data_IF_376249917111
#
_entry.id   IF_376249917111
#
_cell.length_a   1.000
_cell.length_b   1.000
_cell.length_c   1.000
_cell.angle_alpha   90.00
_cell.angle_beta   90.00
_cell.angle_gamma   90.00
#
_symmetry.space_group_name_H-M   'P 1'
#
loop_
_entity.id
_entity.type
_entity.pdbx_description
1 polymer ?
#
# COMPACT_ATOMS: atom_id res chain seq x y z
N UNK A 1 100.52 15.93 -11.52
CA UNK A 1 100.17 15.00 -12.47
C UNK A 1 98.36 15.12 -11.74
N UNK A 2 97.68 16.24 -12.83
CA UNK A 2 96.42 16.59 -12.58
C UNK A 2 95.55 16.17 -12.15
N UNK A 3 94.71 15.65 -11.36
CA UNK A 3 93.24 15.23 -11.73
C UNK A 3 92.28 16.34 -11.60
N UNK A 4 91.53 16.72 -12.58
CA UNK A 4 90.23 17.68 -12.72
C UNK A 4 89.17 16.78 -12.19
N UNK A 5 88.42 17.71 -10.55
CA UNK A 5 87.12 17.54 -10.36
C UNK A 5 85.86 17.96 -11.24
N UNK A 6 85.47 17.04 -11.30
CA UNK A 6 83.91 17.10 -12.57
C UNK A 6 82.79 17.17 -11.21
N UNK A 7 82.40 18.41 -11.32
CA UNK A 7 81.06 19.35 -10.36
C UNK A 7 79.73 19.39 -11.35
N UNK A 8 79.59 17.72 -10.85
CA UNK A 8 77.86 17.40 -11.61
C UNK A 8 76.94 18.53 -10.53
N UNK A 9 76.04 19.36 -11.26
CA UNK A 9 75.43 20.16 -10.86
C UNK A 9 74.04 19.34 -11.11
N UNK A 10 73.50 18.68 -10.59
CA UNK A 10 72.10 17.98 -10.93
C UNK A 10 71.15 18.53 -10.42
N UNK A 11 70.12 18.99 -11.02
CA UNK A 11 69.20 19.83 -11.60
C UNK A 11 68.01 19.00 -10.95
N UNK A 12 67.48 19.47 -9.61
CA UNK A 12 65.91 18.42 -9.33
C UNK A 12 64.70 19.19 -9.44
N UNK A 13 64.30 18.46 -10.70
CA UNK A 13 63.21 18.98 -11.16
C UNK A 13 61.69 18.26 -10.51
N UNK A 14 61.35 19.38 -9.17
CA UNK A 14 59.78 18.99 -8.90
C UNK A 14 58.84 19.05 -9.52
N UNK A 15 58.37 17.58 -9.99
CA UNK A 15 57.10 17.65 -10.51
C UNK A 15 56.37 17.43 -9.50
N UNK A 16 55.84 18.73 -9.02
CA UNK A 16 54.55 18.98 -8.48
C UNK A 16 53.11 18.01 -9.19
N UNK A 17 53.27 16.71 -8.90
CA UNK A 17 52.12 15.91 -9.61
C UNK A 17 50.36 16.69 -8.63
N UNK A 18 49.95 17.76 -8.88
CA UNK A 18 48.78 18.63 -8.35
C UNK A 18 47.94 17.16 -8.79
N UNK A 19 47.58 16.62 -7.43
CA UNK A 19 46.49 15.79 -7.40
C UNK A 19 45.34 16.32 -7.09
N UNK A 20 44.44 16.52 -8.33
CA UNK A 20 43.27 17.23 -8.60
C UNK A 20 42.23 16.34 -7.84
N UNK A 21 41.73 16.60 -6.68
CA UNK A 21 40.78 15.53 -6.23
C UNK A 21 39.87 16.17 -6.96
N UNK A 22 39.00 14.82 -7.94
CA UNK A 22 37.74 15.11 -8.57
C UNK A 22 36.87 15.42 -7.39
N UNK A 23 36.32 16.43 -6.64
CA UNK A 23 35.41 16.42 -6.46
C UNK A 23 33.98 15.58 -6.38
N UNK A 24 34.39 14.25 -5.88
CA UNK A 24 32.68 13.33 -6.48
C UNK A 24 31.68 14.04 -6.05
N UNK A 25 31.15 14.70 -7.40
CA UNK A 25 29.87 14.99 -7.37
C UNK A 25 28.53 15.05 -6.54
N UNK A 26 28.29 15.50 -5.35
CA UNK A 26 27.46 15.01 -4.68
C UNK A 26 26.07 14.73 -5.48
N UNK A 27 25.23 13.91 -5.07
CA UNK A 27 24.11 13.04 -5.58
C UNK A 27 23.24 14.31 -5.35
N UNK A 28 22.86 14.87 -5.96
CA UNK A 28 21.73 15.68 -5.57
C UNK A 28 20.33 14.91 -4.96
N UNK A 29 19.58 15.42 -3.79
CA UNK A 29 18.49 14.28 -3.76
C UNK A 29 17.49 15.29 -2.55
N UNK A 30 16.44 14.74 -2.22
CA UNK A 30 15.62 15.35 -1.49
C UNK A 30 16.34 15.27 0.18
N UNK A 31 17.67 14.68 0.49
CA UNK A 31 17.99 14.77 1.61
C UNK A 31 19.24 15.76 2.08
N UNK A 32 19.24 16.26 0.64
CA UNK A 32 20.26 17.42 0.92
C UNK A 32 19.79 18.81 0.06
N UNK A 33 18.55 18.88 -1.12
CA UNK A 33 18.50 20.11 -1.57
C UNK A 33 17.08 20.01 -1.55
N UNK A 34 16.61 21.47 -0.81
CA UNK A 34 15.24 21.64 -0.85
C UNK A 34 14.49 21.03 -2.31
N UNK A 35 12.92 20.83 -2.12
CA UNK A 35 12.35 19.87 -3.04
C UNK A 35 12.21 20.82 -4.21
N UNK A 36 11.79 22.52 -4.00
CA UNK A 36 12.04 23.19 -5.02
C UNK A 36 13.00 23.71 -5.74
N UNK A 37 14.22 23.28 -5.00
CA UNK A 37 15.52 23.46 -6.11
C UNK A 37 16.13 22.00 -6.73
N UNK A 38 15.35 20.85 -6.50
CA UNK A 38 15.72 19.66 -7.21
C UNK A 38 15.09 20.12 -9.00
N UNK A 39 16.20 19.61 -10.21
CA UNK A 39 15.74 19.45 -11.34
C UNK A 39 16.06 18.25 -11.81
N UNK A 40 15.22 17.71 -12.47
CA UNK A 40 14.87 16.56 -12.79
C UNK A 40 16.17 16.63 -14.24
N UNK A 41 17.25 14.82 -13.94
CA UNK A 41 18.36 15.23 -14.98
C UNK A 41 17.97 14.83 -16.32
N UNK A 42 16.38 14.92 -16.63
CA UNK A 42 16.05 14.85 -18.47
C UNK A 42 14.87 16.07 -18.32
N UNK A 43 15.33 15.99 -19.41
CA UNK A 43 13.75 17.01 -19.89
C UNK A 43 12.42 16.59 -19.70
N UNK A 44 11.72 16.81 -18.42
CA UNK A 44 10.59 16.91 -18.45
C UNK A 44 9.63 17.50 -19.30
N UNK A 45 8.45 16.98 -20.12
CA UNK A 45 7.42 17.71 -21.10
C UNK A 45 6.46 18.32 -19.90
N UNK A 46 6.40 19.36 -19.73
CA UNK A 46 5.48 20.08 -18.51
C UNK A 46 3.83 20.15 -19.35
N UNK A 47 3.44 19.34 -19.90
CA UNK A 47 2.17 19.20 -20.71
C UNK A 47 1.22 18.49 -20.14
N UNK A 48 0.19 19.22 -19.66
CA UNK A 48 -1.25 18.08 -19.69
C UNK A 48 -1.59 16.99 -20.69
N UNK A 49 -1.30 16.11 -20.08
CA UNK A 49 -1.50 14.73 -20.90
C UNK A 49 -2.91 15.06 -21.32
N UNK A 50 -3.27 13.95 -22.72
CA UNK A 50 -4.75 13.92 -22.89
C UNK A 50 -5.04 12.75 -22.25
N UNK A 51 -6.57 12.58 -22.33
CA UNK A 51 -7.08 11.29 -21.92
C UNK A 51 -6.82 10.04 -22.04
N UNK A 52 -6.52 10.54 -23.41
CA UNK A 52 -5.91 8.86 -23.89
C UNK A 52 -4.43 8.23 -23.39
N UNK A 53 -3.38 9.74 -23.50
CA UNK A 53 -2.55 9.15 -23.10
C UNK A 53 -2.42 8.34 -21.48
N UNK A 54 -3.14 9.19 -20.57
CA UNK A 54 -3.66 8.72 -19.19
C UNK A 54 -4.49 7.56 -19.19
N UNK A 55 -5.17 7.51 -20.10
CA UNK A 55 -6.21 5.55 -19.86
C UNK A 55 -4.79 4.43 -20.47
N UNK A 56 -3.86 4.95 -21.60
CA UNK A 56 -3.52 3.97 -21.46
C UNK A 56 -2.22 3.48 -21.10
N UNK A 57 -1.62 4.46 -19.87
CA UNK A 57 -0.95 4.27 -18.77
C UNK A 57 -1.98 3.50 -17.57
N UNK A 58 -3.09 3.83 -17.42
CA UNK A 58 -3.89 3.29 -15.96
C UNK A 58 -4.33 1.84 -17.31
N UNK A 59 -3.93 1.48 -18.42
CA UNK A 59 -4.25 -0.01 -18.80
C UNK A 59 -3.55 -0.89 -18.76
N UNK A 60 -2.17 -0.03 -18.66
CA UNK A 60 -0.58 -0.44 -18.42
C UNK A 60 -0.42 -1.35 -17.70
N UNK A 61 -0.90 -0.20 -16.10
CA UNK A 61 -0.88 -0.70 -14.60
C UNK A 61 -2.03 -1.61 -14.82
N UNK A 62 -3.13 -1.42 -15.05
CA UNK A 62 -4.07 -2.90 -14.96
C UNK A 62 -3.54 -3.99 -15.63
N UNK A 63 -2.80 -4.03 -16.52
CA UNK A 63 -2.55 -5.55 -17.24
C UNK A 63 -1.15 -6.00 -16.33
N UNK A 64 -0.61 -5.21 -15.95
CA UNK A 64 0.61 -5.83 -14.90
C UNK A 64 0.21 -5.93 -13.35
N UNK A 65 -0.96 -5.47 -12.91
CA UNK A 65 -1.58 -6.04 -12.10
C UNK A 65 -2.27 -7.29 -11.87
N UNK A 66 -3.31 -7.12 -12.62
CA UNK A 66 -3.68 -9.15 -13.21
C UNK A 66 -2.79 -9.54 -13.50
N UNK A 67 -1.31 -9.78 -13.90
CA UNK A 67 -0.31 -10.61 -14.00
C UNK A 67 0.35 -10.64 -12.85
N UNK A 68 0.45 -10.19 -11.59
CA UNK A 68 1.34 -10.22 -10.26
C UNK A 68 0.16 -10.24 -9.10
N UNK A 69 -0.63 -10.11 -9.35
CA UNK A 69 -1.53 -10.46 -8.13
C UNK A 69 -2.32 -11.57 -8.45
N UNK A 70 -1.96 -12.64 -7.40
CA UNK A 70 -3.12 -13.72 -8.17
C UNK A 70 -3.80 -14.17 -6.83
N UNK A 71 -4.79 -14.83 -7.69
CA UNK A 71 -5.94 -15.36 -6.54
C UNK A 71 -6.33 -17.05 -6.81
N UNK A 72 -5.04 -17.19 -6.25
CA UNK A 72 -5.38 -18.54 -5.87
C UNK A 72 -4.66 -18.99 -4.57
N UNK A 73 -5.07 -20.37 -3.97
CA UNK A 73 -4.61 -20.86 -2.78
C UNK A 73 -3.86 -22.20 -3.57
N UNK A 74 -2.48 -22.00 -2.53
CA UNK A 74 -1.38 -23.06 -2.77
C UNK A 74 -0.85 -23.78 -1.58
N UNK A 75 -0.52 -25.03 -1.22
CA UNK A 75 0.49 -25.55 -0.34
C UNK A 75 2.05 -24.44 -0.36
N UNK A 76 2.74 -24.37 0.61
CA UNK A 76 3.06 -23.54 1.17
C UNK A 76 4.95 -24.51 0.69
N UNK A 77 5.11 -25.93 1.24
CA UNK A 77 5.90 -26.74 0.79
C UNK A 77 5.93 -27.04 -0.51
N UNK A 78 5.08 -27.31 -1.30
CA UNK A 78 4.74 -28.26 -2.98
C UNK A 78 4.29 -27.10 -3.98
N UNK A 79 4.17 -26.10 -3.74
CA UNK A 79 3.81 -25.14 -4.52
C UNK A 79 1.93 -25.18 -5.27
N UNK A 80 1.95 -26.49 -4.86
CA UNK A 80 0.98 -27.35 -5.54
C UNK A 80 -0.67 -26.36 -5.66
N UNK A 81 -1.44 -25.96 -6.06
CA UNK A 81 -2.80 -25.16 -6.29
C UNK A 81 -3.88 -25.98 -5.73
N UNK A 82 -4.55 -25.41 -4.27
CA UNK A 82 -5.52 -26.09 -3.82
C UNK A 82 -6.68 -25.14 -4.46
N UNK A 83 -7.69 -26.02 -4.65
CA UNK A 83 -9.09 -26.09 -5.93
C UNK A 83 -9.66 -26.11 -4.54
N UNK A 84 -10.13 -27.20 -3.49
CA UNK A 84 -11.20 -27.41 -2.44
C UNK A 84 -10.39 -26.96 -0.86
N UNK A 85 -11.31 -25.77 -0.81
CA UNK A 85 -11.21 -25.13 0.36
C UNK A 85 -11.55 -25.78 1.69
N UNK A 86 -12.45 -26.77 1.80
CA UNK A 86 -13.50 -27.37 2.60
C UNK A 86 -12.51 -28.09 3.47
N UNK A 87 -11.20 -28.47 3.25
CA UNK A 87 -10.18 -28.98 4.36
C UNK A 87 -9.11 -28.45 3.86
N UNK A 88 -8.83 -27.27 4.00
CA UNK A 88 -7.23 -26.93 3.64
C UNK A 88 -6.60 -27.16 4.85
N UNK A 89 -4.78 -27.90 4.12
CA UNK A 89 -3.81 -28.00 5.00
C UNK A 89 -3.39 -27.27 5.90
N UNK A 90 -2.38 -26.77 7.13
CA UNK A 90 -2.15 -26.38 8.02
C UNK A 90 -0.89 -25.11 6.86
N UNK A 91 -0.18 -25.94 5.74
CA UNK A 91 0.52 -24.93 5.14
C UNK A 91 -0.26 -24.14 3.84
N UNK A 92 -1.51 -24.01 3.61
CA UNK A 92 -2.20 -23.47 2.89
C UNK A 92 -1.71 -22.17 2.96
N UNK A 93 -1.61 -21.29 2.04
CA UNK A 93 -1.38 -19.68 2.02
C UNK A 93 -1.85 -19.46 0.25
N UNK A 94 -1.89 -18.11 0.70
CA UNK A 94 -2.48 -17.27 -0.62
C UNK A 94 -1.34 -16.89 -1.31
N UNK A 95 -0.89 -17.50 -2.66
CA UNK A 95 -0.13 -17.80 -4.23
C UNK A 95 0.20 -16.22 -3.84
N UNK A 96 1.85 -16.20 -3.73
CA UNK A 96 2.64 -15.22 -3.28
C UNK A 96 2.84 -14.50 -4.71
N UNK A 97 2.10 -12.98 -4.88
CA UNK A 97 2.64 -12.75 -6.28
C UNK A 97 4.16 -11.62 -6.31
N UNK A 98 3.77 -10.49 -7.23
CA UNK A 98 4.55 -9.44 -6.44
C UNK A 98 4.07 -8.38 -5.71
N UNK A 99 2.37 -8.88 -5.17
CA UNK A 99 1.82 -8.11 -4.21
C UNK A 99 0.76 -8.57 -3.85
N UNK A 100 1.20 -7.77 -2.48
CA UNK A 100 -0.32 -8.63 -1.14
C UNK A 100 -1.46 -8.31 -2.36
N UNK A 101 -2.61 -8.86 -1.63
CA UNK A 101 -4.42 -8.47 -2.16
C UNK A 101 -5.03 -8.02 -0.76
N UNK A 102 -4.43 -7.59 -0.06
CA UNK A 102 -4.81 -7.15 1.08
C UNK A 102 -3.80 -6.27 2.19
N UNK A 103 -3.52 -4.88 2.12
CA UNK A 103 -3.05 -4.15 2.75
C UNK A 103 -3.71 -2.84 2.15
N UNK A 104 -2.75 -1.93 3.42
CA UNK A 104 -3.71 -0.12 3.06
C UNK A 104 -3.35 0.45 1.61
N UNK A 105 -2.08 -0.17 1.06
CA UNK A 105 -1.69 0.41 -1.10
C UNK A 105 -2.57 -0.53 -1.36
N UNK A 106 -3.47 -1.74 -1.58
CA UNK A 106 -4.03 -2.72 -2.43
C UNK A 106 -5.49 -1.93 -1.97
N UNK A 107 -6.10 -1.80 -1.06
CA UNK A 107 -7.12 -1.03 -0.35
C UNK A 107 -6.93 0.69 -1.62
N UNK A 108 -6.36 1.00 -1.50
CA UNK A 108 -6.17 2.50 -2.43
C UNK A 108 -6.16 2.25 -3.80
N UNK A 109 -5.27 0.68 -4.31
CA UNK A 109 -5.06 0.56 -5.76
C UNK A 109 -6.36 0.09 -5.89
N UNK A 110 -7.87 -0.52 -5.30
CA UNK A 110 -8.91 -0.93 -5.57
C UNK A 110 -9.69 0.33 -5.80
N UNK A 111 -9.75 1.49 -4.70
CA UNK A 111 -10.66 2.43 -4.87
C UNK A 111 -10.32 3.30 -5.91
N UNK A 112 -8.85 3.26 -6.67
CA UNK A 112 -8.61 3.77 -7.41
C UNK A 112 -8.73 2.91 -8.90
N UNK A 113 -9.41 1.86 -9.01
CA UNK A 113 -9.65 1.35 -10.26
C UNK A 113 -10.97 0.88 -10.48
N UNK A 114 -11.73 1.58 -9.28
CA UNK A 114 -13.04 1.58 -8.82
C UNK A 114 -13.34 3.22 -9.91
N UNK A 115 -12.84 4.26 -9.20
CA UNK A 115 -12.87 5.53 -9.99
C UNK A 115 -12.34 5.42 -11.63
N UNK A 116 -10.69 4.94 -11.87
CA UNK A 116 -11.11 3.93 -13.16
C UNK A 116 -11.92 3.93 -14.01
N UNK A 117 -12.78 3.06 -13.78
CA UNK A 117 -14.12 2.31 -13.99
C UNK A 117 -14.88 3.07 -14.42
N UNK A 118 -15.38 3.92 -13.58
CA UNK A 118 -16.17 5.62 -13.52
C UNK A 118 -16.18 6.48 -14.66
N UNK A 119 -14.95 7.13 -14.10
CA UNK A 119 -14.17 7.85 -15.42
C UNK A 119 -14.25 7.52 -16.64
N UNK A 120 -13.62 6.38 -16.81
CA UNK A 120 -13.64 5.99 -18.53
C UNK A 120 -14.69 4.86 -18.97
N UNK A 121 -15.82 4.42 -17.89
CA UNK A 121 -16.90 3.32 -18.53
C UNK A 121 -16.28 2.17 -18.71
N UNK A 122 -15.01 1.90 -18.90
CA UNK A 122 -14.32 -0.08 -18.82
C UNK A 122 -14.09 -0.72 -17.38
N UNK A 123 -15.42 -1.67 -17.71
CA UNK A 123 -15.15 -2.18 -16.74
C UNK A 123 -14.78 -3.04 -16.53
N UNK A 124 -13.80 -3.24 -17.14
CA UNK A 124 -11.80 -4.04 -16.74
C UNK A 124 -11.53 -4.04 -15.82
N UNK A 125 -11.45 -2.65 -15.20
CA UNK A 125 -11.10 -2.03 -13.97
C UNK A 125 -11.73 -2.45 -12.44
N UNK A 126 -13.11 -2.54 -12.74
CA UNK A 126 -14.09 -2.93 -12.02
C UNK A 126 -14.17 -4.29 -11.61
N UNK A 127 -13.99 -5.31 -12.74
CA UNK A 127 -13.52 -6.68 -12.67
C UNK A 127 -12.41 -7.32 -12.23
N UNK A 128 -11.04 -6.16 -12.37
CA UNK A 128 -10.05 -6.53 -11.60
C UNK A 128 -10.53 -6.66 -9.97
N UNK A 129 -11.38 -5.35 -9.40
CA UNK A 129 -11.54 -5.35 -8.03
C UNK A 129 -12.46 -6.37 -7.42
N UNK A 130 -13.51 -6.86 -8.35
CA UNK A 130 -14.23 -7.81 -7.79
C UNK A 130 -14.03 -8.93 -8.45
N UNK A 131 -13.05 -9.60 -8.94
CA UNK A 131 -12.65 -11.10 -8.76
C UNK A 131 -11.61 -11.11 -7.68
N UNK A 132 -11.21 -10.13 -7.15
CA UNK A 132 -10.41 -10.08 -6.02
C UNK A 132 -10.98 -10.10 -5.09
N UNK A 133 -11.91 -9.47 -4.39
CA UNK A 133 -12.96 -9.24 -3.54
C UNK A 133 -13.55 -10.84 -3.27
N UNK A 134 -14.61 -11.30 -4.30
CA UNK A 134 -15.00 -12.91 -4.38
C UNK A 134 -13.73 -13.69 -4.03
N UNK A 135 -13.20 -13.45 -4.51
CA UNK A 135 -11.66 -14.49 -4.00
C UNK A 135 -11.50 -14.68 -2.50
N UNK A 136 -11.41 -13.21 -1.96
CA UNK A 136 -11.25 -13.22 -0.66
C UNK A 136 -12.28 -13.55 0.08
N UNK A 137 -13.31 -13.03 0.19
CA UNK A 137 -14.87 -13.62 0.47
C UNK A 137 -15.17 -15.07 0.33
N UNK A 138 -14.72 -15.89 -0.74
CA UNK A 138 -14.25 -17.05 -0.50
C UNK A 138 -13.65 -18.02 -0.12
N UNK A 139 -12.55 -17.29 0.34
CA UNK A 139 -11.30 -18.27 1.24
C UNK A 139 -11.74 -17.76 2.34
N UNK A 140 -11.63 -17.05 2.65
CA UNK A 140 -12.18 -16.39 4.30
C UNK A 140 -12.44 -17.22 5.41
N UNK A 141 -13.42 -17.58 5.31
CA UNK A 141 -14.56 -18.46 6.30
C UNK A 141 -12.59 -19.97 6.01
N UNK A 142 -12.49 -20.30 5.33
CA UNK A 142 -11.46 -21.34 5.79
C UNK A 142 -10.25 -21.58 6.09
N UNK A 143 -9.76 -20.35 5.79
CA UNK A 143 -8.73 -19.45 6.61
C UNK A 143 -9.15 -19.30 7.89
N UNK A 144 -10.21 -19.04 8.46
CA UNK A 144 -10.56 -18.60 9.55
C UNK A 144 -10.45 -19.56 10.19
N UNK A 145 -11.17 -21.10 10.08
CA UNK A 145 -11.35 -22.27 10.45
C UNK A 145 -10.17 -22.80 10.80
N UNK A 146 -9.42 -22.66 9.84
CA UNK A 146 -7.69 -22.76 10.00
C UNK A 146 -6.79 -22.29 10.70
N UNK A 147 -7.35 -21.02 11.12
CA UNK A 147 -6.63 -19.91 12.31
C UNK A 147 -7.16 -20.69 13.62
N UNK A 148 -8.47 -20.85 13.51
CA UNK A 148 -8.73 -21.41 14.69
C UNK A 148 -8.49 -23.07 15.25
N UNK A 149 -8.08 -23.91 14.60
CA UNK A 149 -7.97 -25.03 14.67
C UNK A 149 -6.31 -24.82 15.10
N UNK A 150 -5.62 -23.76 14.58
CA UNK A 150 -3.86 -24.20 14.70
C UNK A 150 -3.58 -22.94 15.41
N UNK A 151 -4.30 -22.12 15.68
CA UNK A 151 -3.83 -20.94 16.22
C UNK A 151 -2.91 -19.89 15.47
N UNK A 152 -2.46 -20.26 13.73
CA UNK A 152 -1.81 -19.33 12.79
C UNK A 152 -2.66 -19.78 11.44
N UNK A 153 -2.20 -19.43 10.08
CA UNK A 153 -2.51 -19.00 9.43
C UNK A 153 -1.84 -17.97 8.14
N UNK A 154 -2.65 -18.49 7.00
CA UNK A 154 -1.74 -17.43 6.01
C UNK A 154 -1.16 -16.17 6.81
N UNK A 155 -0.37 -15.27 6.69
CA UNK A 155 -0.23 -14.04 7.14
C UNK A 155 -1.36 -12.91 6.28
N UNK A 156 -1.05 -12.96 5.28
CA UNK A 156 -2.31 -12.01 4.39
C UNK A 156 -3.33 -12.16 5.06
N UNK A 157 -4.25 -13.35 5.11
CA UNK A 157 -5.36 -13.97 5.44
C UNK A 157 -5.93 -13.59 6.81
N UNK A 158 -4.70 -13.70 7.62
CA UNK A 158 -4.18 -13.19 9.15
C UNK A 158 -4.50 -11.74 9.81
N UNK A 159 -4.16 -10.84 8.76
CA UNK A 159 -4.48 -9.57 8.64
C UNK A 159 -5.78 -9.02 8.10
N UNK A 160 -6.70 -9.74 7.21
CA UNK A 160 -7.74 -9.53 7.19
C UNK A 160 -8.59 -10.03 8.16
N UNK A 161 -8.54 -11.17 8.98
CA UNK A 161 -9.20 -12.27 9.76
C UNK A 161 -9.14 -11.58 11.16
N UNK A 162 -8.02 -10.83 11.66
CA UNK A 162 -7.35 -10.41 12.86
C UNK A 162 -6.66 -8.75 12.52
N UNK A 163 -7.71 -8.20 11.99
CA UNK A 163 -7.07 -6.45 12.06
C UNK A 163 -6.64 -6.06 12.98
N UNK A 164 -5.31 -5.06 12.74
CA UNK A 164 -4.47 -4.79 13.77
C UNK A 164 -4.00 -3.22 13.48
N UNK A 165 -3.93 -2.74 12.51
CA UNK A 165 -3.35 -1.73 12.21
C UNK A 165 -4.96 -0.75 11.21
N UNK A 166 -4.80 0.65 11.36
CA UNK A 166 -5.68 1.03 11.20
C UNK A 166 -6.10 1.62 9.51
N UNK A 167 -4.25 1.73 9.17
CA UNK A 167 -4.05 2.26 7.85
C UNK A 167 -4.74 1.47 7.00
N UNK A 168 -3.61 -0.65 7.30
CA UNK A 168 -4.36 -1.47 6.78
C UNK A 168 -6.65 -1.89 6.31
N UNK A 169 -6.40 -1.74 7.67
CA UNK A 169 -8.06 -2.23 7.94
C UNK A 169 -8.85 -1.07 7.50
N UNK A 170 -8.66 -0.03 7.45
CA UNK A 170 -9.56 1.42 6.85
C UNK A 170 -10.14 1.01 5.31
N UNK A 171 -8.40 1.32 4.65
CA UNK A 171 -8.02 1.08 3.01
C UNK A 171 -8.90 -0.11 2.34
N UNK A 172 -9.26 -1.10 3.00
CA UNK A 172 -9.21 -2.34 2.32
C UNK A 172 -11.00 -2.59 2.75
N UNK A 173 -11.50 -1.82 4.01
CA UNK A 173 -12.55 -1.76 4.26
C UNK A 173 -13.15 -1.01 3.30
N UNK A 174 -13.18 0.31 3.15
CA UNK A 174 -13.51 1.48 2.33
C UNK A 174 -13.91 0.86 0.68
N UNK A 175 -12.70 0.69 0.31
CA UNK A 175 -13.04 -0.41 -1.01
C UNK A 175 -13.63 -1.69 -0.75
N UNK A 176 -13.77 -2.33 -0.09
CA UNK A 176 -14.82 -3.04 -0.43
C UNK A 176 -16.39 -3.07 -0.05
N UNK A 177 -16.58 -2.00 0.98
CA UNK A 177 -17.59 -1.35 1.16
C UNK A 177 -17.88 -0.36 -0.63
N UNK A 178 -17.31 -0.06 -0.50
CA UNK A 178 -17.66 0.46 -2.30
C UNK A 178 -17.89 -0.48 -3.56
N UNK A 179 -16.84 -1.43 -3.43
CA UNK A 179 -17.53 -2.66 -4.46
C UNK A 179 -18.92 -3.11 -3.99
N UNK A 180 -19.13 -3.18 -2.79
CA UNK A 180 -20.52 -4.08 -2.89
C UNK A 180 -21.81 -3.21 -2.97
N UNK A 181 -21.83 -1.72 -2.57
CA UNK A 181 -22.44 -0.72 -3.16
C UNK A 181 -23.09 -1.03 -4.73
N UNK A 182 -21.95 -0.92 -5.32
CA UNK A 182 -21.31 -1.41 -6.93
C UNK A 182 -22.41 -2.68 -7.49
N UNK A 183 -21.91 -3.66 -6.60
CA UNK A 183 -22.17 -4.99 -7.00
C UNK A 183 -22.91 -6.06 -5.68
N UNK A 184 -23.98 -5.72 -5.21
CA UNK A 184 -25.04 -6.26 -3.62
C UNK A 184 -24.73 -7.61 -4.25
N UNK A 185 -24.42 -8.87 -5.37
CA UNK A 185 -23.78 -10.58 -5.25
C UNK A 185 -22.66 -10.70 -4.82
N UNK A 186 -21.38 -9.66 -4.20
CA UNK A 186 -20.65 -9.84 -4.29
C UNK A 186 -19.93 -10.31 -2.67
N UNK A 187 -21.28 -10.17 -1.62
CA UNK A 187 -21.12 -10.74 -0.36
C UNK A 187 -19.87 -10.55 0.83
N UNK A 188 -19.55 -9.38 0.20
CA UNK A 188 -18.50 -8.86 1.29
C UNK A 188 -18.89 -8.34 2.99
N UNK A 189 -20.29 -8.18 3.43
CA UNK A 189 -20.47 -8.02 4.83
C UNK A 189 -19.74 -8.63 5.84
N UNK A 190 -19.60 -10.06 5.97
CA UNK A 190 -18.59 -10.86 6.47
C UNK A 190 -17.34 -10.19 6.97
N UNK A 191 -16.57 -9.56 6.03
CA UNK A 191 -15.03 -9.16 6.16
C UNK A 191 -15.36 -7.78 6.55
N UNK A 192 -16.58 -7.37 5.87
CA UNK A 192 -16.67 -5.17 6.20
C UNK A 192 -17.08 -5.13 7.54
N UNK A 193 -17.72 -6.51 7.75
CA UNK A 193 -18.29 -6.04 9.78
C UNK A 193 -16.81 -6.45 10.60
N UNK A 194 -15.89 -7.26 9.66
CA UNK A 194 -14.70 -7.74 10.90
C UNK A 194 -13.76 -6.54 10.63
N UNK A 195 -13.91 -5.94 9.74
CA UNK A 195 -12.73 -4.46 9.38
C UNK A 195 -13.61 -3.24 10.52
N UNK A 196 -14.72 -3.62 10.00
CA UNK A 196 -15.47 -1.92 11.06
C UNK A 196 -15.99 -2.49 12.66
N UNK A 197 -15.68 -3.72 12.91
CA UNK A 197 -15.73 -4.17 14.74
C UNK A 197 -14.13 -3.79 15.15
N UNK A 198 -13.03 -3.92 14.13
CA UNK A 198 -11.80 -3.32 14.63
C UNK A 198 -11.89 -1.80 14.98
N UNK A 199 -12.28 -1.21 13.46
CA UNK A 199 -12.07 -0.05 13.21
C UNK A 199 -12.80 0.57 14.23
N UNK A 200 -14.00 0.39 14.88
CA UNK A 200 -14.97 1.12 15.83
C UNK A 200 -14.68 0.81 17.04
N UNK A 201 -14.61 -0.44 17.44
CA UNK A 201 -14.20 -0.61 18.88
C UNK A 201 -13.11 -1.43 19.09
N UNK A 202 -11.89 -1.78 18.36
CA UNK A 202 -10.56 -2.00 18.38
C UNK A 202 -10.09 -1.14 18.92
N UNK A 203 -9.83 -0.23 17.92
CA UNK A 203 -8.54 0.42 17.35
C UNK A 203 -8.29 1.59 18.57
N UNK A 204 -7.12 1.80 18.73
CA UNK A 204 -6.66 2.62 20.02
C UNK A 204 -7.10 3.88 19.64
N UNK A 205 -7.41 4.75 21.06
CA UNK A 205 -7.82 6.09 20.79
C UNK A 205 -7.48 6.43 21.98
N UNK A 206 -7.68 8.24 21.81
CA UNK A 206 -6.93 9.01 22.91
C UNK A 206 -8.44 9.03 23.53
N UNK A 207 -8.59 9.41 24.82
CA UNK A 207 -9.68 9.78 25.62
C UNK A 207 -10.63 10.27 25.54
N UNK A 208 -10.42 11.17 24.15
CA UNK A 208 -11.80 12.24 23.63
C UNK A 208 -12.17 11.67 22.24
N UNK A 209 -11.66 10.06 21.64
CA UNK A 209 -12.28 9.56 20.67
C UNK A 209 -11.27 9.72 19.49
N UNK A 210 -9.93 10.61 19.58
CA UNK A 210 -9.39 10.89 18.23
C UNK A 210 -8.96 9.54 17.79
N UNK A 211 -8.83 8.81 16.69
CA UNK A 211 -7.50 7.76 16.35
C UNK A 211 -6.33 7.77 16.54
N UNK A 212 -5.76 6.93 17.39
CA UNK A 212 -4.20 7.25 17.76
C UNK A 212 -3.60 5.78 17.62
N UNK A 213 -2.10 5.83 17.63
CA UNK A 213 -1.15 4.78 17.57
C UNK A 213 -0.58 4.88 18.94
N UNK A 214 -0.32 3.64 18.79
CA UNK A 214 0.35 2.92 20.20
C UNK A 214 1.91 2.50 19.49
N UNK A 215 2.48 2.54 18.65
CA UNK A 215 3.48 2.62 17.68
C UNK A 215 4.34 3.84 17.00
N UNK A 216 5.28 3.54 16.54
CA UNK A 216 6.30 3.51 17.46
C UNK A 216 6.57 3.89 18.56
N UNK A 217 5.20 5.32 18.93
CA UNK A 217 5.13 6.09 20.60
C UNK A 217 3.80 5.75 21.12
N UNK A 218 3.57 5.92 22.16
CA UNK A 218 2.39 5.88 22.35
C UNK A 218 1.39 7.30 22.25
N UNK A 219 0.31 7.76 22.16
CA UNK A 219 -0.44 8.62 21.38
C UNK A 219 0.49 9.30 20.60
N UNK A 220 0.91 8.86 19.72
CA UNK A 220 1.13 9.45 18.34
C UNK A 220 -0.33 9.59 17.18
N UNK A 221 -0.20 10.85 16.82
CA UNK A 221 -1.13 10.70 15.61
C UNK A 221 -0.51 11.00 14.36
N UNK A 222 -1.44 10.43 13.76
CA UNK A 222 -0.77 10.43 12.29
C UNK A 222 -2.07 10.73 10.94
N UNK A 223 -1.90 11.86 10.36
CA UNK A 223 -2.55 12.35 9.35
C UNK A 223 -3.42 11.17 8.06
N UNK A 224 -2.46 10.22 8.22
CA UNK A 224 -2.85 9.33 7.20
C UNK A 224 -4.26 8.38 7.92
N UNK A 225 -3.95 7.83 9.17
CA UNK A 225 -4.83 7.30 9.89
C UNK A 225 -6.49 8.05 9.71
N UNK A 226 -6.13 9.57 9.83
CA UNK A 226 -7.73 9.79 9.70
C UNK A 226 -7.88 9.25 7.96
N UNK A 227 -7.15 10.00 7.30
CA UNK A 227 -7.53 9.21 5.93
C UNK A 227 -8.13 7.67 5.47
N UNK A 228 -7.47 7.19 6.51
CA UNK A 228 -7.60 5.81 6.16
C UNK A 228 -9.01 5.18 7.43
N UNK A 229 -8.95 5.79 7.97
CA UNK A 229 -10.02 5.34 9.20
C UNK A 229 -11.54 6.34 9.18
N UNK A 230 -11.60 6.96 8.69
CA UNK A 230 -12.35 7.98 7.97
C UNK A 230 -13.86 7.34 7.06
N UNK A 231 -13.17 7.22 5.72
CA UNK A 231 -14.05 6.47 4.43
C UNK A 231 -14.60 5.53 4.93
N UNK A 232 -14.14 4.57 5.66
CA UNK A 232 -14.79 3.39 5.90
C UNK A 232 -16.14 3.79 6.90
N UNK A 233 -15.93 4.69 7.21
CA UNK A 233 -17.10 4.92 8.41
C UNK A 233 -17.95 5.82 7.77
N UNK A 234 -17.47 7.04 7.05
CA UNK A 234 -18.60 7.17 6.48
C UNK A 234 -19.27 6.29 4.91
N UNK A 235 -18.10 5.31 4.10
CA UNK A 235 -19.00 4.59 3.54
C UNK A 235 -20.03 4.00 4.13
N UNK A 236 -19.87 3.15 4.94
CA UNK A 236 -20.91 2.54 5.88
C UNK A 236 -22.27 2.93 5.92
N UNK A 237 -21.74 4.41 6.75
CA UNK A 237 -23.14 4.73 7.07
C UNK A 237 -24.22 4.81 5.74
N UNK A 238 -23.70 5.29 4.58
CA UNK A 238 -24.45 5.58 3.26
C UNK A 238 -25.08 3.60 3.19
N UNK A 239 -24.16 2.67 3.54
CA UNK A 239 -24.17 1.39 3.09
C UNK A 239 -25.53 1.08 4.01
N UNK A 240 -25.39 1.37 5.36
CA UNK A 240 -26.67 1.12 6.35
C UNK A 240 -27.72 2.03 6.39
N UNK A 241 -27.93 2.85 5.83
CA UNK A 241 -29.25 3.64 5.52
C UNK A 241 -29.69 4.26 6.84
N UNK A 242 -28.68 4.08 7.88
CA UNK A 242 -28.63 4.52 9.25
C UNK A 242 -28.65 6.00 9.20
N UNK A 243 -29.22 6.60 10.79
CA UNK A 243 -29.17 7.52 11.16
C UNK A 243 -27.59 7.89 11.92
N UNK A 244 -27.37 8.94 10.85
CA UNK A 244 -25.68 9.50 11.32
C UNK A 244 -25.25 9.61 12.18
N UNK A 245 -26.04 9.61 13.25
CA UNK A 245 -25.90 10.24 14.65
C UNK A 245 -24.80 9.56 15.75
N UNK A 246 -24.81 8.09 14.65
CA UNK A 246 -24.19 6.99 15.55
C UNK A 246 -22.60 7.34 14.99
N UNK A 247 -22.27 7.67 14.11
CA UNK A 247 -21.00 8.17 12.98
C UNK A 247 -20.19 8.87 13.39
N UNK A 248 -20.66 10.26 14.23
CA UNK A 248 -20.34 10.77 14.93
C UNK A 248 -18.49 11.14 15.25
N UNK A 249 -17.69 10.23 14.46
CA UNK A 249 -16.37 10.47 14.36
C UNK A 249 -15.64 11.11 13.52
N UNK A 250 -16.44 11.68 12.29
CA UNK A 250 -16.18 12.97 11.58
C UNK A 250 -16.17 14.04 12.59
N UNK A 251 -16.69 14.67 13.65
CA UNK A 251 -16.44 16.11 14.42
C UNK A 251 -15.75 15.37 15.39
N UNK A 252 -14.85 14.40 15.51
CA UNK A 252 -14.29 14.13 16.47
C UNK A 252 -12.16 14.43 16.02
N UNK A 253 -12.63 14.21 14.90
CA UNK A 253 -11.12 14.73 14.44
C UNK A 253 -10.90 15.86 14.59
N UNK A 254 -9.93 16.54 15.16
CA UNK A 254 -9.39 17.62 15.18
C UNK A 254 -9.45 18.44 13.59
N UNK A 255 -10.12 19.12 13.20
CA UNK A 255 -9.85 20.06 12.07
C UNK A 255 -8.54 20.87 12.07
N UNK A 256 -7.99 20.22 10.93
CA UNK A 256 -6.40 21.31 10.97
C UNK A 256 -6.86 22.80 11.02
N UNK A 257 -8.26 23.09 11.19
CA UNK A 257 -7.99 24.86 11.10
C UNK A 257 -8.65 25.16 12.57
N UNK A 258 -8.61 24.39 13.65
CA UNK A 258 -8.88 25.08 15.23
C UNK A 258 -7.00 24.96 15.71
#
# INVERSE_FOLDING_TARGET
MNIKTFCLTGTLLLLSIGTYAQKKKETINDSNTPLHLLQPEYKVPYKALSTTEVKTDIDRILRYLEKTTHTRVVSEKTGKVITDYSNLPADAQLERGAFRLASYEWGVTYSAMMAAAEATGDAAYMKYVTDRFKFLAEVAPHFRNLLEKNGTTDPQMKQILTPHALDDAGAVCAAMIKAQLQDKSLNLYPLIDNYLDFILNKEYRLADGTFARIRPQLNTLWLDDMFMGVPPVAWYSRMADKEQSKYCLLYTSPSPRD
#
